data_IF_031188438379
#
_entry.id   IF_031188438379
#
_cell.length_a   1.000
_cell.length_b   1.000
_cell.length_c   1.000
_cell.angle_alpha   90.00
_cell.angle_beta   90.00
_cell.angle_gamma   90.00
#
_symmetry.space_group_name_H-M   'P 1'
#
loop_
_entity.id
_entity.type
_entity.pdbx_description
1 polymer ?
#
# COMPACT_ATOMS: atom_id res chain seq x y z
N UNK A 1 -17.25 0.65 10.90
CA UNK A 1 -16.10 -0.03 12.43
C UNK A 1 -15.69 0.53 12.21
N UNK A 2 -15.20 1.57 12.99
CA UNK A 2 -13.84 2.26 13.34
C UNK A 2 -12.89 1.65 14.22
N UNK A 3 -11.67 1.09 13.69
CA UNK A 3 -11.09 0.38 14.18
C UNK A 3 -9.34 1.47 14.65
N UNK A 4 -9.54 1.72 15.89
CA UNK A 4 -8.60 2.54 16.43
C UNK A 4 -7.59 1.12 17.29
N UNK A 5 -6.37 0.98 16.49
CA UNK A 5 -5.83 0.25 17.58
C UNK A 5 -4.55 1.27 18.43
N UNK A 6 -4.35 1.24 19.62
CA UNK A 6 -3.68 1.76 20.39
C UNK A 6 -2.56 1.22 20.91
N UNK A 7 -1.33 1.98 20.66
CA UNK A 7 0.51 1.53 20.49
C UNK A 7 0.43 1.75 21.95
N UNK A 8 1.29 0.55 22.54
CA UNK A 8 2.17 0.84 24.11
C UNK A 8 3.31 0.41 23.68
N UNK A 9 4.09 1.21 24.07
CA UNK A 9 5.63 1.22 23.24
C UNK A 9 6.53 1.03 24.27
N UNK A 10 7.25 -0.62 24.09
CA UNK A 10 8.56 -1.12 25.21
C UNK A 10 9.54 -1.32 24.15
N UNK A 11 11.15 -0.27 24.56
CA UNK A 11 11.79 -0.29 23.70
C UNK A 11 12.88 -1.54 24.66
N UNK A 12 13.28 -2.37 23.89
CA UNK A 12 14.63 -2.69 24.19
C UNK A 12 15.53 -3.10 22.69
N UNK A 13 16.62 -2.97 22.82
CA UNK A 13 17.87 -2.62 22.04
C UNK A 13 18.45 -4.13 21.68
N UNK A 14 18.59 -4.38 20.50
CA UNK A 14 19.69 -5.30 19.75
C UNK A 14 19.69 -6.28 19.00
N UNK A 15 19.98 -5.67 17.25
CA UNK A 15 20.75 -7.11 16.87
C UNK A 15 20.97 -6.52 15.88
N UNK A 16 22.21 -6.38 15.01
CA UNK A 16 22.97 -5.89 13.65
C UNK A 16 22.68 -7.13 13.15
N UNK A 17 22.13 -6.34 11.19
CA UNK A 17 21.40 -6.80 10.61
C UNK A 17 19.78 -6.14 10.15
N UNK A 18 19.36 -6.03 11.34
CA UNK A 18 18.19 -5.74 11.62
C UNK A 18 17.59 -3.84 11.90
N UNK A 19 19.02 -3.53 11.64
CA UNK A 19 18.85 -2.05 12.06
C UNK A 19 17.69 -0.85 11.24
N UNK A 20 17.63 -1.48 9.81
CA UNK A 20 16.73 -0.42 9.02
C UNK A 20 15.42 -1.09 9.04
N UNK A 21 15.54 -2.39 9.41
CA UNK A 21 14.08 -2.47 9.46
C UNK A 21 13.20 -1.83 10.93
N UNK A 22 14.13 -2.04 11.91
CA UNK A 22 13.31 -1.71 13.41
C UNK A 22 13.61 0.02 13.03
N UNK A 23 14.34 0.67 12.38
CA UNK A 23 14.80 1.78 12.47
C UNK A 23 13.34 2.00 11.75
N UNK A 24 12.70 1.67 10.47
CA UNK A 24 11.90 1.67 9.60
C UNK A 24 10.53 1.84 10.94
N UNK A 25 10.33 0.24 11.51
CA UNK A 25 9.17 -0.13 12.40
C UNK A 25 8.87 1.73 13.46
N UNK A 26 9.95 2.23 14.17
CA UNK A 26 9.75 2.93 15.04
C UNK A 26 9.46 4.00 14.87
N UNK A 27 9.70 4.58 12.57
CA UNK A 27 9.00 5.71 12.69
C UNK A 27 7.81 5.67 11.98
N UNK A 28 7.68 4.48 11.46
CA UNK A 28 6.33 4.26 10.32
C UNK A 28 5.65 4.40 11.44
N UNK A 29 5.04 4.08 12.40
CA UNK A 29 4.23 4.48 13.12
C UNK A 29 3.80 6.43 13.35
N UNK A 30 4.38 7.05 12.91
CA UNK A 30 4.52 8.79 12.66
C UNK A 30 3.52 8.53 11.36
N UNK A 31 4.17 7.30 10.49
CA UNK A 31 3.00 8.36 9.29
C UNK A 31 1.61 7.44 9.61
N UNK A 32 1.34 6.44 10.22
CA UNK A 32 -0.02 6.11 10.51
C UNK A 32 -0.78 7.46 11.72
N UNK A 33 -0.35 8.20 12.44
CA UNK A 33 -0.51 9.10 13.67
C UNK A 33 -1.18 9.69 12.94
N UNK A 34 -0.72 10.66 12.09
CA UNK A 34 -0.90 11.77 10.96
C UNK A 34 -2.02 12.06 9.93
N UNK A 35 -3.71 11.68 10.57
CA UNK A 35 -4.27 12.15 9.59
C UNK A 35 -4.16 13.62 10.27
N UNK A 36 -4.32 14.16 9.07
CA UNK A 36 -4.55 15.81 9.24
C UNK A 36 -5.86 16.49 10.14
N UNK A 37 -5.93 17.07 10.99
CA UNK A 37 -6.90 17.27 11.72
C UNK A 37 -7.63 18.11 10.99
N UNK A 38 -9.31 17.57 10.78
CA UNK A 38 -10.24 18.68 10.55
C UNK A 38 -10.74 19.65 9.51
N UNK A 39 -10.51 18.66 8.00
CA UNK A 39 -11.12 18.87 7.09
C UNK A 39 -11.32 17.61 6.52
N UNK A 40 -12.45 17.32 5.60
CA UNK A 40 -12.64 16.43 4.46
C UNK A 40 -11.76 16.45 3.45
N UNK A 41 -10.91 15.48 3.68
CA UNK A 41 -9.14 15.30 2.73
C UNK A 41 -9.98 14.76 1.59
N UNK A 42 -9.77 15.76 0.61
CA UNK A 42 -9.90 14.77 -0.47
C UNK A 42 -8.86 13.07 -1.16
N UNK A 43 -8.87 12.54 -1.58
CA UNK A 43 -8.14 11.17 -1.67
C UNK A 43 -6.87 11.65 -1.73
N UNK A 44 -6.50 12.36 -2.80
CA UNK A 44 -5.06 12.87 -3.53
C UNK A 44 -4.27 13.97 -2.17
N UNK A 45 -4.94 14.36 -0.95
CA UNK A 45 -4.12 14.85 -0.10
C UNK A 45 -3.87 13.26 1.02
N UNK A 46 -4.68 12.88 1.10
CA UNK A 46 -4.72 11.72 2.34
C UNK A 46 -3.27 10.76 1.95
N UNK A 47 -3.19 10.52 0.17
CA UNK A 47 -2.31 9.64 -0.55
C UNK A 47 -0.99 10.15 -0.60
N UNK A 48 -1.28 11.44 -0.97
CA UNK A 48 0.19 12.16 -1.09
C UNK A 48 0.57 12.42 0.51
N UNK A 49 0.16 12.38 1.64
CA UNK A 49 0.77 12.64 2.50
C UNK A 49 1.06 11.29 3.53
N UNK A 50 0.42 10.05 2.91
CA UNK A 50 1.15 8.78 3.49
C UNK A 50 2.44 8.48 2.47
N UNK A 51 2.66 8.66 1.43
CA UNK A 51 3.47 8.33 0.37
C UNK A 51 4.58 9.17 0.92
N UNK A 52 4.73 10.58 0.63
CA UNK A 52 5.62 11.22 1.07
C UNK A 52 6.15 10.90 2.73
N UNK A 53 5.31 10.27 3.48
CA UNK A 53 5.80 9.76 4.83
C UNK A 53 6.23 8.19 4.79
N UNK A 54 6.16 7.60 3.62
CA UNK A 54 6.91 6.59 3.31
C UNK A 54 7.98 6.39 2.41
N UNK A 55 8.06 7.24 1.49
CA UNK A 55 9.28 7.42 0.95
C UNK A 55 10.09 8.53 1.68
N UNK A 56 10.15 9.70 2.85
CA UNK A 56 10.63 9.90 3.66
C UNK A 56 11.07 9.20 5.35
N UNK A 57 10.78 7.82 5.39
CA UNK A 57 11.44 7.08 6.46
C UNK A 57 11.85 6.15 5.50
N UNK A 58 11.41 5.52 4.32
CA UNK A 58 12.50 4.67 3.94
C UNK A 58 13.66 5.15 3.50
N UNK A 59 13.86 6.01 3.06
CA UNK A 59 14.87 6.86 2.77
C UNK A 59 15.80 7.09 3.94
N UNK A 60 15.56 7.70 4.98
CA UNK A 60 16.11 7.81 6.65
C UNK A 60 16.37 6.81 6.82
N UNK A 61 15.77 5.44 6.95
CA UNK A 61 16.17 4.03 7.29
C UNK A 61 17.29 3.37 6.60
N UNK A 62 17.47 3.95 5.52
CA UNK A 62 18.13 2.91 4.08
C UNK A 62 17.57 1.97 3.89
N UNK A 63 16.14 1.89 3.55
CA UNK A 63 15.58 0.79 3.27
C UNK A 63 15.45 0.53 1.80
N UNK A 64 15.43 -0.79 1.29
CA UNK A 64 15.85 -1.37 -0.11
C UNK A 64 14.81 -0.56 -1.22
N UNK A 65 13.96 -0.42 -0.57
CA UNK A 65 12.08 -0.05 -1.01
C UNK A 65 12.37 1.81 -1.20
N UNK A 66 13.59 2.52 -0.71
CA UNK A 66 13.35 3.45 -0.68
C UNK A 66 13.16 4.49 -2.21
N UNK A 67 13.96 4.21 -2.83
CA UNK A 67 14.03 5.07 -4.68
C UNK A 67 12.19 4.08 -5.15
N UNK A 68 11.99 3.33 -4.82
CA UNK A 68 10.72 2.42 -5.57
C UNK A 68 9.49 3.64 -4.51
N UNK A 69 9.91 4.10 -3.59
CA UNK A 69 8.55 4.98 -2.27
C UNK A 69 9.09 6.32 -3.28
N UNK A 70 10.35 6.49 -3.55
CA UNK A 70 10.29 8.00 -4.28
C UNK A 70 9.67 7.90 -5.57
N UNK A 71 9.89 6.72 -6.18
CA UNK A 71 9.07 6.93 -7.87
C UNK A 71 7.12 6.73 -7.18
N UNK A 72 6.50 6.28 -6.20
CA UNK A 72 5.47 5.92 -6.00
C UNK A 72 4.96 7.73 -5.75
N UNK A 73 5.70 8.32 -4.67
CA UNK A 73 5.61 9.55 -4.22
C UNK A 73 5.60 10.76 -5.99
N UNK A 74 6.48 10.67 -6.46
CA UNK A 74 6.65 11.47 -7.69
C UNK A 74 5.38 11.12 -8.77
N UNK A 75 4.97 9.50 -8.77
CA UNK A 75 4.01 9.25 -9.42
C UNK A 75 2.22 9.80 -9.22
N UNK A 76 2.22 9.83 -7.76
CA UNK A 76 1.04 10.10 -7.03
C UNK A 76 1.02 11.73 -7.02
N UNK A 77 2.25 12.84 -6.81
CA UNK A 77 2.01 14.16 -7.13
C UNK A 77 2.00 14.29 -8.89
N UNK A 78 2.16 13.77 -9.44
CA UNK A 78 1.77 13.54 -11.68
C UNK A 78 0.22 13.70 -11.18
N UNK A 79 -0.47 12.56 -10.93
CA UNK A 79 -1.92 12.60 -10.96
C UNK A 79 -2.55 13.17 -10.16
N UNK A 80 -1.68 13.61 -8.58
CA UNK A 80 -2.89 14.21 -7.39
C UNK A 80 -2.19 15.84 -8.03
N UNK A 81 -1.56 16.69 -8.66
CA UNK A 81 -0.78 17.67 -8.86
C UNK A 81 -1.74 18.60 -9.55
N UNK A 82 -3.21 18.52 -9.98
CA UNK A 82 -3.91 19.45 -10.45
C UNK A 82 -4.19 18.99 -11.79
N UNK A 83 -4.77 20.07 -12.57
CA UNK A 83 -4.79 20.24 -14.33
C UNK A 83 -5.50 19.25 -14.84
N UNK A 84 -4.68 19.25 -15.98
CA UNK A 84 -5.40 18.31 -16.86
C UNK A 84 -5.87 16.83 -16.80
N UNK A 85 -4.66 16.02 -16.42
CA UNK A 85 -3.80 15.06 -15.57
C UNK A 85 -4.55 14.30 -14.09
N UNK A 86 -4.95 15.15 -13.30
CA UNK A 86 -5.83 14.67 -12.10
C UNK A 86 -7.18 14.62 -12.71
N UNK A 87 -7.56 15.79 -13.89
CA UNK A 87 -8.91 15.82 -14.20
C UNK A 87 -9.74 14.17 -14.95
N UNK A 88 -8.46 14.14 -15.38
CA UNK A 88 -8.21 12.59 -16.46
C UNK A 88 -8.39 11.55 -15.26
N UNK A 89 -7.77 11.49 -13.96
CA UNK A 89 -7.59 10.35 -13.58
C UNK A 89 -8.98 10.77 -12.87
N UNK A 90 -9.70 11.35 -12.65
CA UNK A 90 -10.83 11.59 -11.59
C UNK A 90 -12.01 11.31 -12.46
N UNK A 91 -12.35 11.44 -13.76
CA UNK A 91 -12.79 11.05 -15.06
C UNK A 91 -13.04 9.78 -14.97
N UNK A 92 -11.54 9.34 -15.11
CA UNK A 92 -11.54 7.30 -15.38
C UNK A 92 -11.60 6.62 -14.39
N UNK A 93 -11.59 7.18 -12.95
CA UNK A 93 -11.58 6.52 -11.84
C UNK A 93 -12.22 5.40 -11.55
N UNK A 94 -13.59 5.73 -11.53
CA UNK A 94 -14.70 4.60 -11.68
C UNK A 94 -14.02 3.21 -12.63
N UNK A 95 -13.65 3.56 -13.60
CA UNK A 95 -12.96 2.26 -14.97
C UNK A 95 -11.84 1.74 -13.94
N UNK A 96 -11.10 2.48 -13.32
CA UNK A 96 -9.75 1.59 -12.78
C UNK A 96 -10.68 1.11 -11.02
N UNK A 97 -10.90 1.71 -11.09
CA UNK A 97 -11.66 0.75 -9.87
C UNK A 97 -12.30 -0.46 -9.94
N UNK A 98 -13.12 -0.06 -11.45
CA UNK A 98 -13.67 -1.61 -11.83
C UNK A 98 -12.84 -2.59 -12.14
N UNK A 99 -11.71 -2.05 -12.81
CA UNK A 99 -10.57 -2.99 -12.74
C UNK A 99 -9.95 -3.91 -11.92
N UNK A 100 -9.49 -3.50 -10.99
CA UNK A 100 -8.94 -3.42 -9.81
C UNK A 100 -9.63 -4.43 -9.46
N UNK A 101 -10.94 -4.21 -9.02
CA UNK A 101 -12.06 -4.46 -7.99
C UNK A 101 -12.60 -6.04 -8.39
N UNK A 102 -12.42 -6.18 -9.81
CA UNK A 102 -13.09 -7.51 -10.43
C UNK A 102 -13.11 -8.30 -10.02
N UNK A 103 -14.28 -9.35 -9.73
CA UNK A 103 -13.96 -10.28 -9.10
C UNK A 103 -13.20 -12.09 -8.82
N UNK A 104 -12.50 -12.09 -10.55
CA UNK A 104 -11.37 -12.67 -11.16
C UNK A 104 -10.12 -12.37 -10.69
N UNK A 105 -10.14 -10.89 -10.70
CA UNK A 105 -9.16 -10.45 -10.12
C UNK A 105 -8.72 -10.44 -8.59
N UNK A 106 -9.86 -9.73 -7.93
CA UNK A 106 -9.55 -9.37 -6.23
C UNK A 106 -10.08 -10.90 -5.61
N UNK A 107 -10.59 -11.51 -5.90
CA UNK A 107 -11.73 -12.35 -5.09
C UNK A 107 -10.49 -13.62 -4.53
N UNK A 108 -9.22 -13.86 -4.98
CA UNK A 108 -8.21 -14.95 -4.49
C UNK A 108 -7.55 -13.65 -3.16
N UNK A 109 -7.82 -12.57 -3.27
CA UNK A 109 -7.08 -11.89 -1.83
C UNK A 109 -8.38 -11.79 -1.41
N UNK A 110 -9.45 -11.32 -1.91
CA UNK A 110 -10.33 -10.94 -0.60
C UNK A 110 -10.76 -12.58 -0.09
N UNK A 111 -10.82 -13.97 -0.66
CA UNK A 111 -10.48 -15.14 0.05
C UNK A 111 -9.56 -15.32 0.59
N UNK A 112 -8.15 -14.86 0.56
CA UNK A 112 -6.63 -15.18 1.21
C UNK A 112 -7.53 -14.49 2.76
N UNK A 113 -8.11 -13.05 2.70
CA UNK A 113 -8.66 -12.25 3.68
C UNK A 113 -9.56 -11.99 4.67
N UNK A 114 -10.15 -13.24 4.56
CA UNK A 114 -11.56 -14.04 5.09
C UNK A 114 -11.14 -14.87 6.33
N UNK A 115 -11.77 -14.26 8.01
CA UNK A 115 -11.98 -14.74 8.74
C UNK A 115 -11.04 -14.47 9.86
N UNK A 116 -10.13 -13.19 9.92
CA UNK A 116 -8.93 -12.77 10.27
C UNK A 116 -9.25 -12.41 11.66
N UNK A 117 -9.22 -13.27 12.39
CA UNK A 117 -9.49 -12.79 14.10
C UNK A 117 -8.28 -13.11 15.05
N UNK A 118 -7.41 -13.24 14.45
CA UNK A 118 -6.32 -13.39 15.49
C UNK A 118 -4.45 -12.66 14.43
N UNK A 119 -3.74 -12.00 15.01
CA UNK A 119 -2.40 -11.35 14.88
C UNK A 119 -1.87 -12.57 14.10
N UNK A 120 -1.63 -13.63 14.41
CA UNK A 120 -1.44 -15.01 13.55
C UNK A 120 -2.08 -15.06 12.34
N UNK A 121 -3.14 -15.20 11.95
CA UNK A 121 -4.31 -15.43 10.88
C UNK A 121 -3.69 -14.23 10.04
N UNK A 122 -3.96 -12.60 10.27
CA UNK A 122 -3.75 -11.55 9.69
C UNK A 122 -2.14 -12.23 8.91
N UNK A 123 -1.51 -12.37 9.54
CA UNK A 123 -0.01 -12.43 9.02
C UNK A 123 0.36 -13.75 8.21
N UNK A 124 -0.72 -14.66 8.02
CA UNK A 124 -0.48 -15.64 7.26
C UNK A 124 -1.36 -15.40 5.94
N UNK A 125 -2.36 -14.50 6.26
CA UNK A 125 -2.81 -14.10 5.20
C UNK A 125 -2.59 -13.02 4.56
N UNK A 126 -1.47 -11.95 5.17
CA UNK A 126 -0.61 -10.87 4.48
C UNK A 126 0.25 -11.78 3.54
N UNK A 127 0.86 -12.66 4.18
CA UNK A 127 1.78 -13.52 3.56
C UNK A 127 1.21 -14.49 2.22
N UNK A 128 0.07 -14.64 2.30
CA UNK A 128 -0.63 -15.60 0.84
C UNK A 128 -1.20 -14.55 0.25
N UNK A 129 -1.25 -12.97 0.46
CA UNK A 129 -1.53 -11.96 -0.59
C UNK A 129 -0.51 -11.64 -1.01
N UNK A 130 0.67 -11.45 -0.45
CA UNK A 130 1.88 -11.44 -1.19
C UNK A 130 2.31 -12.74 -2.34
N UNK A 131 1.94 -13.44 -2.43
CA UNK A 131 2.09 -14.85 -2.93
C UNK A 131 1.54 -14.53 -4.45
N UNK A 132 -0.15 -13.92 -4.23
CA UNK A 132 -1.12 -14.07 -5.40
C UNK A 132 -0.75 -12.48 -5.91
N UNK A 133 0.18 -11.28 -5.12
CA UNK A 133 0.22 -10.25 -6.21
C UNK A 133 0.67 -10.34 -7.47
N UNK A 134 1.13 -10.98 -8.06
CA UNK A 134 1.71 -11.27 -9.51
C UNK A 134 0.35 -11.41 -9.95
N UNK A 135 0.06 -12.54 -10.23
CA UNK A 135 -1.28 -13.02 -10.81
C UNK A 135 -2.65 -11.69 -10.80
N UNK A 136 -2.60 -10.81 -9.58
CA UNK A 136 -3.64 -9.68 -9.54
C UNK A 136 -3.24 -8.87 -10.18
N UNK A 137 -2.05 -8.60 -10.37
CA UNK A 137 -1.40 -7.30 -10.68
C UNK A 137 -1.77 -7.25 -12.41
N UNK A 138 -1.22 -9.03 -12.83
CA UNK A 138 -1.77 -8.96 -14.39
C UNK A 138 -2.73 -8.94 -14.31
N UNK A 139 -3.71 -9.33 -13.70
CA UNK A 139 -4.96 -9.29 -14.43
C UNK A 139 -5.86 -7.96 -14.33
N UNK A 140 -5.13 -7.34 -13.57
CA UNK A 140 -5.94 -5.69 -13.17
C UNK A 140 -5.56 -4.81 -14.61
N UNK A 141 -4.15 -4.78 -15.04
CA UNK A 141 -3.82 -4.06 -16.37
C UNK A 141 -4.25 -4.86 -17.26
N UNK A 142 -4.79 -6.17 -17.29
CA UNK A 142 -5.65 -6.39 -18.75
C UNK A 142 -7.40 -6.15 -18.33
N UNK A 143 -7.60 -6.03 -17.42
CA UNK A 143 -8.91 -5.35 -17.47
C UNK A 143 -9.20 -3.84 -17.45
N UNK A 144 -8.22 -3.45 -16.99
CA UNK A 144 -7.26 -1.66 -17.52
C UNK A 144 -7.53 -1.45 -19.05
N UNK A 145 -6.95 -2.16 -19.96
CA UNK A 145 -6.48 -1.58 -21.02
C UNK A 145 -8.15 -2.42 -21.79
N UNK A 146 -8.32 -3.07 -21.38
CA UNK A 146 -9.71 -3.67 -22.18
C UNK A 146 -10.85 -2.97 -21.88
N UNK A 147 -11.41 -2.68 -20.47
CA UNK A 147 -12.56 -1.70 -20.04
C UNK A 147 -12.41 -0.55 -20.21
N UNK A 148 -11.55 0.11 -20.12
CA UNK A 148 -10.98 1.93 -19.94
C UNK A 148 -10.70 2.39 -21.37
N UNK A 149 -9.80 1.58 -22.25
CA UNK A 149 -9.69 2.27 -23.32
C UNK A 149 -8.00 2.49 -22.96
N UNK A 150 -7.24 2.79 -24.44
CA UNK A 150 -5.68 2.59 -24.24
C UNK A 150 -5.13 3.98 -23.75
N UNK A 151 -6.31 5.31 -24.00
CA UNK A 151 -5.51 6.51 -23.59
C UNK A 151 -5.64 6.17 -21.82
N UNK A 152 -6.69 5.39 -21.19
CA UNK A 152 -6.75 5.27 -19.91
C UNK A 152 -5.57 4.22 -19.35
N UNK A 153 -4.84 3.39 -20.05
CA UNK A 153 -4.10 2.41 -19.99
C UNK A 153 -2.99 2.95 -19.49
N UNK A 154 -2.08 4.19 -20.30
CA UNK A 154 -0.99 4.69 -19.87
C UNK A 154 -1.33 5.65 -18.59
N UNK A 155 -2.11 6.58 -18.31
CA UNK A 155 -2.33 6.74 -17.02
C UNK A 155 -2.55 6.19 -15.82
N UNK A 156 -3.26 4.94 -16.19
CA UNK A 156 -3.70 3.63 -15.28
C UNK A 156 -2.01 3.03 -14.78
N UNK A 157 -1.33 3.02 -15.74
CA UNK A 157 -0.02 2.45 -15.39
C UNK A 157 0.93 3.01 -14.88
N UNK A 158 1.03 4.34 -15.44
CA UNK A 158 2.07 5.33 -15.13
C UNK A 158 2.02 5.64 -13.38
N UNK A 159 1.02 5.40 -12.33
CA UNK A 159 0.47 5.04 -11.06
C UNK A 159 0.37 3.80 -10.85
N UNK A 160 0.00 2.39 -11.20
CA UNK A 160 -0.23 1.67 -11.14
C UNK A 160 0.92 0.87 -10.94
N UNK A 161 2.38 0.74 -11.80
CA UNK A 161 3.11 -0.08 -11.50
C UNK A 161 4.01 0.44 -10.03
N UNK A 162 4.38 1.86 -10.55
CA UNK A 162 5.10 2.35 -8.90
C UNK A 162 4.62 2.18 -7.85
N UNK A 163 3.02 1.94 -7.42
CA UNK A 163 2.30 1.31 -7.08
C UNK A 163 2.66 -0.30 -6.52
N UNK A 164 2.49 -1.42 -7.16
CA UNK A 164 2.80 -2.50 -7.35
C UNK A 164 4.36 -2.95 -7.12
N UNK A 165 5.52 -2.31 -7.77
CA UNK A 165 6.58 -2.24 -7.31
C UNK A 165 6.67 -1.89 -5.71
N UNK A 166 5.98 -0.81 -5.32
CA UNK A 166 6.49 -0.84 -3.78
C UNK A 166 5.82 -1.96 -2.58
N UNK A 167 4.64 -1.94 -3.19
CA UNK A 167 4.19 -3.34 -2.72
C UNK A 167 4.78 -4.34 -2.53
N UNK A 168 5.26 -4.84 -3.89
CA UNK A 168 5.87 -5.92 -3.89
C UNK A 168 6.86 -6.40 -3.42
N UNK A 169 8.00 -4.73 -3.28
CA UNK A 169 9.32 -4.86 -2.50
C UNK A 169 8.79 -5.00 -0.43
N UNK A 170 7.79 -4.26 -0.45
CA UNK A 170 6.86 -4.48 1.23
C UNK A 170 6.72 -5.94 1.65
N UNK A 171 6.24 -6.42 0.64
CA UNK A 171 6.15 -8.03 0.08
C UNK A 171 7.36 -8.74 0.70
N UNK A 172 8.59 -8.48 -0.07
CA UNK A 172 9.39 -9.06 -0.11
C UNK A 172 10.53 -8.95 0.99
N UNK A 173 10.66 -7.56 1.64
CA UNK A 173 11.26 -7.24 2.24
C UNK A 173 11.08 -7.01 3.97
N UNK A 174 9.54 -7.18 4.24
CA UNK A 174 8.94 -6.86 5.55
C UNK A 174 7.85 -8.07 5.85
N UNK A 175 6.88 -8.06 4.83
CA UNK A 175 6.12 -9.06 5.14
C UNK A 175 6.22 -10.25 4.80
N UNK A 176 6.88 -11.15 4.04
CA UNK A 176 7.11 -12.76 3.96
C UNK A 176 8.16 -13.02 4.91
N UNK A 177 8.99 -12.76 5.40
CA UNK A 177 9.85 -12.19 6.65
C UNK A 177 9.56 -12.38 7.79
N UNK A 178 8.69 -11.77 7.91
CA UNK A 178 7.81 -11.47 9.43
C UNK A 178 7.55 -12.86 9.83
N UNK A 179 7.72 -13.29 11.36
CA UNK A 179 7.30 -14.20 12.22
C UNK A 179 5.80 -14.08 12.42
N UNK A 180 5.16 -15.50 11.82
CA UNK A 180 3.78 -15.37 12.09
C UNK A 180 3.31 -15.79 13.50
N UNK A 181 4.06 -15.71 14.24
CA UNK A 181 3.90 -15.88 16.20
C UNK A 181 4.09 -14.97 16.73
N UNK A 182 4.23 -13.54 15.93
CA UNK A 182 4.61 -12.27 16.40
C UNK A 182 3.50 -11.89 16.50
N UNK A 183 2.91 -11.65 18.17
CA UNK A 183 1.58 -11.45 18.28
C UNK A 183 1.49 -9.89 18.34
N UNK A 184 2.76 -8.66 18.24
CA UNK A 184 2.73 -7.27 18.64
C UNK A 184 2.36 -6.57 17.31
N UNK A 185 1.49 -5.85 17.90
CA UNK A 185 0.80 -4.78 17.04
C UNK A 185 1.14 -4.29 15.86
N UNK A 186 2.89 -4.09 15.82
CA UNK A 186 3.88 -3.72 15.39
C UNK A 186 4.42 -4.29 14.13
N UNK A 187 4.03 -5.87 14.12
CA UNK A 187 4.38 -6.62 13.18
C UNK A 187 4.36 -6.40 11.86
N UNK A 188 5.54 -6.22 11.14
CA UNK A 188 5.03 -6.07 10.03
C UNK A 188 4.23 -6.65 8.98
N UNK A 189 4.39 -8.11 9.35
CA UNK A 189 3.44 -8.87 9.02
C UNK A 189 2.05 -8.80 8.91
N UNK A 190 1.22 -7.65 9.63
CA UNK A 190 -0.12 -7.16 9.75
C UNK A 190 -0.22 -5.36 8.61
N UNK A 191 1.19 -5.81 8.00
CA UNK A 191 1.15 -4.74 6.87
C UNK A 191 -0.20 -5.48 5.38
N UNK A 192 -0.97 -4.26 5.07
CA UNK A 192 -1.86 -4.52 4.09
C UNK A 192 -1.41 -4.40 2.22
N UNK A 193 -0.61 -5.01 1.62
CA UNK A 193 0.16 -4.80 0.63
C UNK A 193 -1.07 -4.25 -0.53
N UNK A 194 -2.20 -5.00 -0.40
CA UNK A 194 -2.94 -5.04 -1.33
C UNK A 194 -3.51 -3.50 -1.18
N UNK A 195 -4.16 -2.75 0.34
CA UNK A 195 -4.15 -1.55 0.63
C UNK A 195 -3.59 -0.52 -0.26
N UNK A 196 -2.04 -0.72 -0.05
CA UNK A 196 -1.21 0.31 -1.01
C UNK A 196 -1.51 0.61 -2.08
N UNK A 197 -2.25 -0.32 -2.61
CA UNK A 197 -3.18 -0.18 -4.35
C UNK A 197 -4.55 0.07 -4.43
N UNK A 198 -5.18 -0.45 -3.26
CA UNK A 198 -6.30 -0.03 -3.03
C UNK A 198 -6.74 1.16 -2.81
N UNK A 199 -6.12 1.71 -1.74
CA UNK A 199 -6.17 3.11 -1.48
C UNK A 199 -6.37 4.41 -2.55
N UNK A 200 -5.65 4.15 -3.52
CA UNK A 200 -5.43 5.07 -4.59
C UNK A 200 -6.61 5.29 -5.53
N UNK A 201 -7.34 3.94 -6.11
CA UNK A 201 -8.71 3.98 -6.92
C UNK A 201 -9.71 3.95 -6.27
N UNK A 202 -10.08 3.99 -4.86
CA UNK A 202 -10.85 3.38 -4.13
C UNK A 202 -11.69 4.81 -4.00
N UNK A 203 -12.93 4.87 -3.56
CA UNK A 203 -13.75 5.86 -3.01
C UNK A 203 -13.75 5.65 -1.88
N UNK A 204 -13.35 6.93 -1.00
CA UNK A 204 -13.42 7.41 0.08
C UNK A 204 -14.93 7.19 0.42
#
# INVERSE_FOLDING_TARGET
>A
MKFLILFAVVVFFGSVDCGDQECFRDVFKECVKQSPPGKEIQLCDEVKFQIDCVARISAKCDMDFKETAEAVKEAAQRVCGGGDTQKLFDEEKDCYWKAISDSKCAGPIREAMKDLETAEKIIKSNKKVCTLFGSFSQCAKQNAKKDCGSTSDILFDSLYDPLYSLADQICKELILPADEKDARPDSFGVLNPYMVIAAFFGHA
#
